data_IF_923804568236
#
_entry.id   IF_923804568236
#
_cell.length_a   1.000
_cell.length_b   1.000
_cell.length_c   1.000
_cell.angle_alpha   90.00
_cell.angle_beta   90.00
_cell.angle_gamma   90.00
#
_symmetry.space_group_name_H-M   'P 1'
#
loop_
_entity.id
_entity.type
_entity.pdbx_description
1 polymer ?
#
# COMPACT_ATOMS: atom_id res chain seq x y z
N UNK A 1 7.61 -10.01 -3.49
CA UNK A 1 7.32 -7.96 -3.47
C UNK A 1 7.44 -7.76 -2.54
N UNK A 2 8.36 -6.65 -2.51
CA UNK A 2 8.61 -5.78 -1.05
C UNK A 2 8.07 -4.36 -1.40
N UNK A 3 7.30 -4.04 -0.12
CA UNK A 3 6.34 -3.03 0.10
C UNK A 3 6.86 -2.03 1.42
N UNK A 4 7.60 -1.02 0.90
CA UNK A 4 7.56 0.19 1.95
C UNK A 4 6.96 1.42 1.66
N UNK A 5 6.46 1.27 3.02
CA UNK A 5 5.77 2.74 3.47
C UNK A 5 6.57 3.86 4.42
N UNK A 6 5.82 4.65 3.69
CA UNK A 6 6.26 5.84 4.96
C UNK A 6 8.07 6.50 4.13
N UNK A 7 7.97 6.43 3.02
CA UNK A 7 9.77 6.00 2.99
C UNK A 7 10.14 7.67 2.80
N UNK A 8 9.45 8.38 2.99
CA UNK A 8 9.91 10.06 3.21
C UNK A 8 11.03 10.41 1.79
N UNK A 9 10.70 9.63 0.46
CA UNK A 9 11.60 10.01 0.01
C UNK A 9 11.29 10.92 -1.69
N UNK A 10 12.03 11.62 -2.37
CA UNK A 10 12.02 12.52 -3.33
C UNK A 10 11.93 11.44 -4.66
N UNK A 11 11.68 12.22 -5.85
CA UNK A 11 11.94 11.82 -6.93
C UNK A 11 13.53 11.66 -7.55
N UNK A 12 14.20 12.32 -7.40
CA UNK A 12 15.85 12.50 -7.28
C UNK A 12 16.18 11.05 -6.86
N UNK A 13 16.08 10.50 -5.41
CA UNK A 13 16.41 9.72 -4.77
C UNK A 13 16.37 8.20 -5.23
N UNK A 14 17.93 7.85 -5.30
CA UNK A 14 18.00 6.44 -6.13
C UNK A 14 17.71 5.27 -4.65
N UNK A 15 16.99 4.14 -5.28
CA UNK A 15 16.18 3.60 -4.42
C UNK A 15 16.03 2.04 -4.98
N UNK A 16 17.03 1.42 -6.29
CA UNK A 16 17.10 0.43 -7.06
C UNK A 16 17.44 -0.90 -6.04
N UNK A 17 16.93 -1.79 -6.22
CA UNK A 17 16.91 -2.77 -5.67
C UNK A 17 17.51 -4.25 -6.41
N UNK A 18 18.48 -4.62 -6.36
CA UNK A 18 18.83 -5.67 -7.65
C UNK A 18 17.92 -6.70 -7.57
N UNK A 19 17.86 -7.13 -8.79
CA UNK A 19 16.94 -8.00 -9.39
C UNK A 19 15.26 -7.96 -8.85
N UNK A 20 15.34 -6.38 -8.29
CA UNK A 20 13.76 -5.84 -8.45
C UNK A 20 13.44 -4.98 -9.19
N UNK A 21 12.27 -4.66 -9.77
CA UNK A 21 11.37 -3.33 -10.56
C UNK A 21 10.59 -2.57 -9.41
N UNK A 22 10.97 -1.45 -9.61
CA UNK A 22 9.87 -0.43 -8.83
C UNK A 22 8.80 -0.85 -10.06
N UNK A 23 7.15 -0.92 -9.21
CA UNK A 23 6.14 -1.22 -9.98
C UNK A 23 5.30 0.48 -9.61
N UNK A 24 5.75 0.66 -8.46
CA UNK A 24 4.45 1.79 -7.89
C UNK A 24 5.88 2.46 -7.01
N UNK A 25 6.00 4.13 -7.07
CA UNK A 25 6.61 5.11 -6.46
C UNK A 25 5.64 6.46 -6.15
N UNK A 26 5.37 6.60 -5.24
CA UNK A 26 4.95 7.83 -4.28
C UNK A 26 5.97 8.57 -3.31
N UNK A 27 6.30 9.77 -4.11
CA UNK A 27 6.84 10.50 -3.79
C UNK A 27 6.26 11.66 -2.18
N UNK A 28 7.39 12.35 -1.60
CA UNK A 28 6.98 13.00 -1.00
C UNK A 28 6.84 14.88 -1.68
N UNK A 29 6.00 15.31 -1.60
CA UNK A 29 6.29 16.40 -3.01
C UNK A 29 6.80 17.62 -2.74
N UNK A 30 6.93 18.12 -1.70
CA UNK A 30 7.47 19.35 -1.30
C UNK A 30 8.59 19.75 -0.18
N UNK A 31 8.00 18.75 0.75
CA UNK A 31 8.72 18.68 2.18
C UNK A 31 9.19 17.34 2.90
N UNK A 32 10.22 16.95 3.37
CA UNK A 32 10.41 15.64 4.04
C UNK A 32 8.92 15.60 5.03
N UNK A 33 7.85 14.94 4.52
CA UNK A 33 6.89 14.76 5.96
C UNK A 33 6.58 13.14 5.50
N UNK A 34 6.00 12.70 6.74
CA UNK A 34 5.54 11.32 6.79
C UNK A 34 4.87 11.12 5.66
N UNK A 35 5.29 10.80 4.69
CA UNK A 35 4.69 10.48 3.47
C UNK A 35 5.56 9.56 2.24
N UNK A 36 4.86 8.44 1.04
CA UNK A 36 5.66 8.10 0.54
C UNK A 36 5.48 6.58 0.36
N UNK A 37 5.58 6.19 -0.84
CA UNK A 37 5.69 4.45 -0.56
C UNK A 37 5.90 3.84 -1.90
N UNK A 38 6.85 2.91 -1.86
CA UNK A 38 7.44 2.03 -2.99
C UNK A 38 6.50 0.24 -3.15
N UNK A 39 6.73 0.05 -3.77
CA UNK A 39 6.53 -1.51 -4.39
C UNK A 39 7.36 -2.36 -5.09
N UNK A 40 8.28 -3.07 -4.80
CA UNK A 40 8.99 -3.81 -5.66
C UNK A 40 8.51 -5.34 -5.60
N UNK A 41 8.61 -5.29 -7.36
CA UNK A 41 8.50 -7.03 -7.80
C UNK A 41 9.50 -7.04 -8.76
N UNK A 42 9.84 -8.14 -8.37
CA UNK A 42 10.63 -9.65 -8.65
C UNK A 42 10.10 -10.17 -10.18
N UNK A 43 9.12 -10.20 -10.15
CA UNK A 43 8.31 -11.32 -11.36
C UNK A 43 8.07 -9.96 -12.20
N UNK A 44 8.20 -10.81 -13.70
CA UNK A 44 7.57 -10.02 -14.73
C UNK A 44 5.80 -10.17 -14.98
N UNK A 45 5.05 -10.93 -14.63
CA UNK A 45 4.02 -10.54 -14.76
C UNK A 45 3.33 -10.03 -13.59
N UNK A 46 2.86 -8.76 -13.92
CA UNK A 46 1.92 -7.59 -13.76
C UNK A 46 0.71 -7.58 -14.00
N UNK A 47 -0.21 -8.25 -14.07
CA UNK A 47 -1.61 -8.03 -15.03
C UNK A 47 -1.94 -6.66 -14.62
N UNK A 48 -2.33 -6.56 -13.07
CA UNK A 48 -2.95 -4.60 -12.96
C UNK A 48 -2.34 -4.28 -11.85
N UNK A 49 -2.47 -2.81 -11.82
CA UNK A 49 -1.95 -1.97 -10.88
C UNK A 49 -3.29 -1.06 -10.93
N UNK A 50 -3.86 -1.10 -9.32
CA UNK A 50 -4.89 0.14 -9.38
C UNK A 50 -3.99 0.92 -8.12
N UNK A 51 -4.49 2.28 -8.19
CA UNK A 51 -4.31 3.38 -7.27
C UNK A 51 -4.72 3.95 -6.87
N UNK A 52 -5.14 4.29 -5.48
CA UNK A 52 -6.13 5.26 -4.68
C UNK A 52 -4.84 5.78 -3.76
N UNK A 53 -5.79 7.52 -3.62
CA UNK A 53 -5.50 8.13 -2.69
C UNK A 53 -6.54 8.54 -1.81
N UNK A 54 -7.00 8.23 -0.65
CA UNK A 54 -8.02 8.44 0.05
C UNK A 54 -7.71 9.69 0.29
N UNK A 55 -8.84 10.33 0.58
CA UNK A 55 -8.78 11.89 1.73
C UNK A 55 -8.66 11.21 3.30
N UNK A 56 -8.05 12.10 4.04
CA UNK A 56 -7.70 11.55 4.91
C UNK A 56 -5.89 11.03 5.09
N UNK A 57 -5.13 11.27 4.05
CA UNK A 57 -3.73 10.49 4.27
C UNK A 57 -3.55 8.92 4.74
N UNK A 58 -4.60 8.18 4.03
CA UNK A 58 -4.65 6.26 3.71
C UNK A 58 -4.34 6.57 2.47
N UNK A 59 -3.02 5.51 2.72
CA UNK A 59 -2.81 5.24 0.80
C UNK A 59 -2.51 3.87 0.70
N UNK A 60 -3.50 3.51 -0.34
CA UNK A 60 -3.54 2.17 -0.87
C UNK A 60 -2.86 1.94 -2.23
N UNK A 61 -2.37 0.76 -2.87
CA UNK A 61 -2.34 0.02 -3.65
C UNK A 61 -2.23 -1.16 -3.73
N UNK A 62 -3.11 -1.51 -4.91
CA UNK A 62 -3.69 -2.87 -5.00
C UNK A 62 -2.90 -3.70 -6.51
N UNK A 63 -2.37 -4.85 -6.26
CA UNK A 63 -1.61 -5.13 -7.26
C UNK A 63 -1.84 -6.50 -7.76
N UNK A 64 -2.89 -7.03 -8.79
CA UNK A 64 -3.02 -7.73 -9.28
C UNK A 64 -1.69 -8.65 -10.02
N UNK A 65 -1.06 -10.35 -9.43
CA UNK A 65 -0.33 -10.99 -9.92
C UNK A 65 -0.97 -12.94 -9.82
N UNK A 66 -1.11 -13.31 -10.78
CA UNK A 66 -2.03 -14.20 -11.10
C UNK A 66 -3.53 -14.27 -10.60
N UNK A 67 -3.52 -15.02 -9.71
CA UNK A 67 -4.39 -15.15 -9.16
C UNK A 67 -4.88 -14.74 -7.35
N UNK A 68 -3.74 -13.62 -7.45
CA UNK A 68 -3.81 -13.10 -6.18
C UNK A 68 -3.43 -11.39 -6.19
N UNK A 69 -4.23 -10.54 -5.39
CA UNK A 69 -4.04 -9.28 -5.43
C UNK A 69 -3.66 -8.87 -4.09
N UNK A 70 -2.34 -8.29 -4.14
CA UNK A 70 -1.71 -8.07 -2.89
C UNK A 70 -2.22 -6.45 -3.11
N UNK A 71 -2.58 -6.14 -1.57
CA UNK A 71 -3.34 -5.16 -1.27
C UNK A 71 -2.06 -4.24 -0.17
N UNK A 72 -1.01 -3.00 -0.75
CA UNK A 72 -0.37 -2.45 0.02
C UNK A 72 -1.14 -1.40 1.20
N UNK A 73 -1.00 -1.20 2.39
CA UNK A 73 -1.82 -0.08 3.17
C UNK A 73 -0.90 1.02 3.89
N UNK A 74 -0.59 1.79 3.43
CA UNK A 74 -0.54 3.19 4.78
C UNK A 74 -1.44 3.56 5.66
N UNK A 75 -1.98 3.75 6.82
CA UNK A 75 -2.22 4.41 7.41
C UNK A 75 -1.35 5.46 7.98
N UNK A 76 -2.45 6.66 8.29
CA UNK A 76 -1.92 7.70 9.21
C UNK A 76 -1.63 7.51 10.72
N UNK A 77 -0.88 7.61 11.46
CA UNK A 77 -0.84 7.17 13.02
C UNK A 77 -1.99 8.21 13.65
N UNK A 78 -3.03 9.23 13.14
CA UNK A 78 -3.61 10.10 13.88
C UNK A 78 -5.25 9.64 13.57
N UNK A 79 -5.06 8.27 12.50
CA UNK A 79 -6.44 7.88 11.74
C UNK A 79 -7.50 7.31 13.44
N UNK A 80 -8.77 6.95 13.18
CA UNK A 80 -9.30 6.57 14.30
C UNK A 80 -9.13 4.87 13.38
N UNK A 81 -9.92 4.08 14.03
CA UNK A 81 -10.07 2.41 13.53
C UNK A 81 -11.36 2.55 12.82
N UNK A 82 -12.12 3.67 12.46
CA UNK A 82 -13.51 3.56 11.74
C UNK A 82 -13.27 3.46 10.36
N UNK A 83 -11.71 5.38 10.38
CA UNK A 83 -11.18 5.48 9.24
C UNK A 83 -10.92 4.36 8.71
N UNK A 84 -10.32 3.91 8.98
CA UNK A 84 -9.20 2.97 8.77
C UNK A 84 -10.35 1.45 8.15
N UNK A 85 -10.86 1.10 8.58
CA UNK A 85 -12.04 0.33 8.64
C UNK A 85 -12.71 0.71 7.00
N UNK A 86 -13.31 1.71 7.10
CA UNK A 86 -14.29 2.19 5.61
C UNK A 86 -12.73 2.40 4.54
N UNK A 87 -12.04 2.31 4.73
CA UNK A 87 -10.95 2.47 3.60
C UNK A 87 -10.45 1.54 3.37
N UNK A 88 -10.12 0.29 3.87
CA UNK A 88 -9.84 -0.69 3.98
C UNK A 88 -11.06 -1.50 3.08
N UNK A 89 -12.59 -1.38 3.59
CA UNK A 89 -13.64 -2.06 3.07
C UNK A 89 -13.86 -1.60 1.48
N UNK A 90 -13.47 -0.50 1.61
CA UNK A 90 -13.43 0.24 0.16
C UNK A 90 -12.35 -0.42 -0.88
N UNK A 91 -11.17 -0.08 -0.46
CA UNK A 91 -9.94 -1.08 -1.46
C UNK A 91 -10.36 -2.10 -1.70
N UNK A 92 -10.92 -3.00 -0.85
CA UNK A 92 -10.67 -4.61 -0.99
C UNK A 92 -11.89 -4.74 -2.13
N UNK A 93 -13.33 -3.83 -1.55
CA UNK A 93 -14.28 -3.99 -2.67
C UNK A 93 -14.18 -3.13 -4.59
N UNK A 94 -13.27 -2.69 -4.22
CA UNK A 94 -12.63 -2.26 -5.13
C UNK A 94 -11.91 -3.18 -6.32
N UNK A 95 -11.08 -3.82 -5.37
CA UNK A 95 -9.61 -4.72 -5.82
C UNK A 95 -9.94 -6.41 -5.82
N UNK A 96 -12.02 -6.62 -5.34
CA UNK A 96 -12.96 -7.95 -5.86
C UNK A 96 -13.11 -7.79 -6.84
N UNK A 97 -13.51 -6.50 -7.99
CA UNK A 97 -14.32 -6.72 -9.11
C UNK A 97 -12.90 -7.42 -10.37
N UNK A 98 -11.75 -7.33 -9.79
CA UNK A 98 -10.76 -8.54 -10.64
C UNK A 98 -10.16 -9.47 -10.17
N UNK A 99 -10.13 -9.47 -8.92
CA UNK A 99 -9.10 -10.61 -7.83
C UNK A 99 -10.28 -11.11 -6.84
N UNK A 100 -10.04 -12.42 -6.81
CA UNK A 100 -10.97 -12.90 -5.66
C UNK A 100 -10.27 -13.27 -4.48
N UNK A 101 -8.81 -13.64 -4.45
CA UNK A 101 -7.94 -14.01 -3.46
C UNK A 101 -7.02 -12.43 -2.58
N UNK A 102 -7.31 -11.94 -1.87
CA UNK A 102 -6.89 -10.68 -1.48
C UNK A 102 -5.67 -10.77 0.00
N UNK A 103 -4.54 -10.52 -0.15
CA UNK A 103 -3.77 -10.19 0.84
C UNK A 103 -3.32 -9.21 0.81
N UNK A 104 -3.66 -8.43 2.38
CA UNK A 104 -3.52 -7.09 2.55
C UNK A 104 -2.44 -7.10 3.49
N UNK A 105 -1.28 -6.45 3.67
CA UNK A 105 0.03 -5.96 3.63
C UNK A 105 -0.04 -4.26 4.27
N UNK A 106 0.86 -4.14 5.43
CA UNK A 106 1.26 -2.72 5.23
C UNK A 106 1.54 -2.15 6.82
N UNK A 107 1.21 -0.75 7.52
CA UNK A 107 1.19 -0.39 8.15
C UNK A 107 0.03 0.12 8.57
N UNK A 108 -0.71 -0.55 9.64
CA UNK A 108 -2.18 0.01 9.35
C UNK A 108 -2.11 0.99 10.92
N UNK A 109 -0.67 1.64 11.48
CA UNK A 109 -1.26 2.29 12.79
C UNK A 109 -1.91 2.18 13.63
N UNK A 110 -2.43 0.79 14.09
CA UNK A 110 -3.65 0.37 14.99
C UNK A 110 -3.25 -0.49 15.66
N UNK A 111 -3.19 -0.58 17.09
CA UNK A 111 -3.32 -1.76 17.96
C UNK A 111 -3.95 -2.72 17.91
N UNK A 112 -4.41 -3.98 17.92
CA UNK A 112 -5.82 -4.51 17.87
C UNK A 112 -5.34 -5.13 19.00
N UNK A 113 -6.27 -4.49 20.15
CA UNK A 113 -6.09 -5.58 21.39
C UNK A 113 -7.30 -6.94 21.18
N UNK A 114 -6.22 -7.81 21.20
CA UNK A 114 -7.26 -9.04 21.24
C UNK A 114 -7.36 -9.77 22.45
N UNK A 115 -8.85 -9.64 22.66
CA UNK A 115 -8.84 -10.03 24.23
C UNK A 115 -8.53 -11.79 24.41
N UNK A 116 -7.82 -11.81 24.80
CA UNK A 116 -7.46 -13.15 25.22
C UNK A 116 -8.20 -13.59 26.05
N UNK A 117 -9.29 -14.18 25.78
CA UNK A 117 -9.98 -14.92 27.31
C UNK A 117 -9.08 -16.12 27.88
#
# INVERSE_FOLDING_TARGET
>A
MISLVETWTKPSDYLEIEGFKIVQRRHSHHTQKPFGQIIYFKYESIAEICKYSGKNHIEYSSIKIDHFCIISIYNSPNSSFDVVKRHINEVITVSKRFCQNLIVVGDFNIDLKIKTN
#
